data_IF_862689099890
#
_entry.id   IF_862689099890
#
_cell.length_a   1.000
_cell.length_b   1.000
_cell.length_c   1.000
_cell.angle_alpha   90.00
_cell.angle_beta   90.00
_cell.angle_gamma   90.00
#
_symmetry.space_group_name_H-M   'P 1'
#
loop_
_entity.id
_entity.type
_entity.pdbx_description
1 polymer ?
#
# COMPACT_ATOMS: atom_id res chain seq x y z
N UNK A 1 -3.53 -18.23 -7.13
CA UNK A 1 -2.89 -17.18 -6.14
C UNK A 1 -1.42 -16.70 -6.31
N UNK A 2 -1.09 -15.79 -6.69
CA UNK A 2 0.22 -15.67 -7.06
C UNK A 2 1.23 -15.82 -5.90
N UNK A 3 0.82 -14.84 -4.25
CA UNK A 3 1.68 -15.67 -2.80
C UNK A 3 1.65 -17.42 -3.17
N UNK A 4 1.21 -17.68 -3.47
CA UNK A 4 0.63 -19.16 -3.44
C UNK A 4 1.88 -19.73 -4.60
N UNK A 5 2.24 -19.33 -6.02
CA UNK A 5 2.64 -19.82 -7.42
C UNK A 5 4.02 -19.26 -6.70
N UNK A 6 4.54 -18.55 -6.04
CA UNK A 6 5.73 -17.22 -5.72
C UNK A 6 6.50 -18.21 -4.70
N UNK A 7 5.52 -18.80 -3.59
CA UNK A 7 5.85 -19.61 -2.57
C UNK A 7 6.20 -21.38 -3.36
N UNK A 8 5.35 -21.84 -4.12
CA UNK A 8 5.92 -22.83 -4.94
C UNK A 8 7.37 -22.82 -5.76
N UNK A 9 7.32 -21.81 -6.26
CA UNK A 9 8.77 -21.53 -7.19
C UNK A 9 9.85 -21.64 -6.17
N UNK A 10 9.96 -21.06 -5.09
CA UNK A 10 10.80 -20.57 -3.95
C UNK A 10 11.15 -21.54 -3.25
N UNK A 11 10.53 -22.83 -3.35
CA UNK A 11 10.01 -23.69 -1.89
C UNK A 11 9.97 -22.71 -0.70
N UNK A 12 9.10 -21.97 -0.43
CA UNK A 12 8.91 -21.40 1.17
C UNK A 12 7.22 -21.62 0.98
N UNK A 13 7.26 -21.59 2.69
CA UNK A 13 6.09 -21.87 3.00
C UNK A 13 4.66 -20.28 3.00
N UNK A 14 3.72 -20.01 2.82
CA UNK A 14 3.06 -18.78 2.50
C UNK A 14 1.92 -19.44 3.93
N UNK A 15 0.93 -18.75 4.12
CA UNK A 15 -0.33 -18.01 4.81
C UNK A 15 -1.09 -17.12 4.41
N UNK A 16 -2.50 -17.48 4.52
CA UNK A 16 -3.35 -16.58 4.31
C UNK A 16 -3.87 -15.64 5.17
N UNK A 17 -3.44 -14.03 6.06
CA UNK A 17 -4.38 -13.56 6.85
C UNK A 17 -5.52 -12.61 6.51
N UNK A 18 -6.52 -12.82 6.82
CA UNK A 18 -8.07 -11.88 6.63
C UNK A 18 -8.24 -11.21 7.81
N UNK A 19 -8.05 -9.56 7.46
CA UNK A 19 -8.14 -8.58 7.91
C UNK A 19 -9.58 -8.36 8.12
N UNK A 20 -10.69 -8.31 9.16
CA UNK A 20 -11.69 -7.34 9.20
C UNK A 20 -11.85 -6.13 9.67
N UNK A 21 -11.73 -5.42 8.89
CA UNK A 21 -11.39 -3.78 8.91
C UNK A 21 -12.91 -2.85 8.98
N UNK A 22 -13.33 -2.07 10.32
CA UNK A 22 -14.35 -1.97 10.21
C UNK A 22 -14.36 -0.34 9.62
N UNK A 23 -15.21 0.01 8.79
CA UNK A 23 -15.44 1.35 7.84
C UNK A 23 -16.62 2.02 8.96
N UNK A 24 -16.35 3.53 9.11
CA UNK A 24 -17.73 4.67 9.55
C UNK A 24 -18.54 4.88 8.60
N UNK A 25 -18.00 5.15 7.40
CA UNK A 25 -18.49 4.81 5.96
C UNK A 25 -18.73 3.99 5.12
N UNK A 26 -19.77 3.78 4.32
CA UNK A 26 -19.95 2.65 3.59
C UNK A 26 -19.22 2.65 2.38
N UNK A 27 -18.55 1.64 1.96
CA UNK A 27 -17.63 1.46 0.60
C UNK A 27 -18.77 2.10 -0.68
N UNK A 28 -18.25 2.66 -1.96
CA UNK A 28 -18.18 3.31 -2.88
C UNK A 28 -18.38 2.06 -3.81
N UNK A 29 -19.78 1.56 -4.55
CA UNK A 29 -19.68 0.46 -5.05
C UNK A 29 -19.14 0.99 -6.58
N UNK A 30 -19.31 2.13 -6.96
CA UNK A 30 -19.71 2.88 -8.39
C UNK A 30 -17.99 3.71 -8.41
N UNK A 31 -17.94 4.39 -9.40
CA UNK A 31 -16.74 4.94 -9.83
C UNK A 31 -17.03 5.98 -8.90
N UNK A 32 -15.78 6.24 -8.06
CA UNK A 32 -15.89 7.50 -7.14
C UNK A 32 -15.17 9.25 -7.69
N UNK A 33 -16.07 9.94 -7.50
CA UNK A 33 -15.68 11.35 -7.65
C UNK A 33 -15.42 12.31 -7.02
N UNK A 34 -14.56 13.02 -6.73
CA UNK A 34 -14.63 13.68 -5.64
C UNK A 34 -15.32 14.61 -4.70
N UNK A 35 -16.44 14.49 -4.93
CA UNK A 35 -17.95 14.71 -3.62
C UNK A 35 -18.62 13.79 -3.10
N UNK A 36 -17.63 12.27 -3.82
CA UNK A 36 -18.53 11.20 -3.33
C UNK A 36 -16.93 10.94 -1.74
N UNK A 37 -15.91 11.54 -1.85
CA UNK A 37 -14.95 11.32 -1.06
C UNK A 37 -15.09 12.05 0.25
N UNK A 38 -16.09 12.72 0.98
CA UNK A 38 -16.17 12.88 2.30
C UNK A 38 -17.39 11.52 2.38
N UNK A 39 -18.06 10.62 2.16
CA UNK A 39 -18.88 9.75 2.10
C UNK A 39 -18.57 8.75 2.35
N UNK A 40 -17.08 8.18 2.00
CA UNK A 40 -16.63 6.72 2.10
C UNK A 40 -15.34 7.16 2.94
N UNK A 41 -15.03 5.82 3.48
CA UNK A 41 -13.70 5.83 4.05
C UNK A 41 -12.74 4.32 3.20
N UNK A 42 -13.31 4.24 1.95
CA UNK A 42 -12.64 3.28 1.32
C UNK A 42 -12.30 3.69 0.10
N UNK A 43 -11.14 3.89 -0.35
CA UNK A 43 -11.04 4.28 -1.82
C UNK A 43 -10.15 3.17 -2.60
N UNK A 44 -10.27 2.86 -3.56
CA UNK A 44 -10.15 2.20 -4.53
C UNK A 44 -9.86 3.14 -6.22
N UNK A 45 -8.18 2.81 -6.44
CA UNK A 45 -7.95 3.41 -7.48
C UNK A 45 -8.12 3.01 -9.00
N UNK A 46 -8.16 1.73 -8.91
CA UNK A 46 -8.99 0.87 -10.05
C UNK A 46 -10.49 1.39 -10.37
N UNK A 47 -11.33 2.29 -9.47
CA UNK A 47 -12.67 3.04 -9.29
C UNK A 47 -12.86 4.45 -9.12
N UNK A 48 -11.49 5.09 -9.99
CA UNK A 48 -11.17 6.30 -10.09
C UNK A 48 -11.63 7.24 -10.84
N UNK A 49 -12.77 8.34 -10.91
CA UNK A 49 -13.05 8.47 -11.66
C UNK A 49 -11.50 9.91 -12.53
N UNK A 50 -11.96 9.78 -13.44
CA UNK A 50 -10.94 11.15 -14.19
C UNK A 50 -10.64 12.53 -13.47
N UNK A 51 -11.52 13.00 -12.86
CA UNK A 51 -11.39 14.35 -12.01
C UNK A 51 -10.62 13.98 -10.52
N UNK A 52 -11.04 12.88 -10.12
CA UNK A 52 -10.37 12.17 -8.83
C UNK A 52 -9.06 11.85 -9.29
N UNK A 53 -8.80 11.39 -10.32
CA UNK A 53 -7.13 11.16 -11.07
C UNK A 53 -6.40 12.52 -11.07
N UNK A 54 -7.19 13.44 -11.77
CA UNK A 54 -6.78 15.29 -11.38
C UNK A 54 -6.36 15.37 -9.50
N UNK A 55 -7.24 15.18 -9.11
CA UNK A 55 -6.71 15.70 -7.93
C UNK A 55 -5.74 15.04 -6.72
N UNK A 56 -5.38 13.57 -7.10
CA UNK A 56 -4.82 12.46 -6.97
C UNK A 56 -2.99 13.19 -7.77
N UNK A 57 -3.06 13.68 -9.00
CA UNK A 57 -2.19 14.05 -9.67
C UNK A 57 -1.67 15.40 -8.66
N UNK A 58 -2.27 16.39 -8.18
CA UNK A 58 -2.13 17.40 -7.82
C UNK A 58 -1.21 17.33 -6.46
N UNK A 59 -1.98 16.24 -5.54
CA UNK A 59 -1.49 16.18 -4.40
C UNK A 59 0.05 15.35 -4.52
N UNK A 60 -0.03 14.23 -5.37
CA UNK A 60 1.28 13.98 -5.66
C UNK A 60 2.60 15.05 -6.24
N UNK A 61 2.11 15.96 -6.94
CA UNK A 61 3.10 17.03 -7.44
C UNK A 61 3.14 17.61 -6.35
N UNK A 62 2.26 18.38 -5.59
CA UNK A 62 2.88 19.19 -4.33
C UNK A 62 3.71 18.49 -3.76
N UNK A 63 3.96 17.42 -2.95
CA UNK A 63 4.69 16.15 -2.41
C UNK A 63 6.08 16.25 -2.99
N UNK A 64 6.17 15.90 -4.45
CA UNK A 64 7.33 16.00 -4.91
C UNK A 64 8.05 17.10 -5.22
N UNK A 65 7.38 18.70 -5.47
CA UNK A 65 7.54 20.02 -5.43
C UNK A 65 8.44 20.13 -3.95
N UNK A 66 7.91 19.89 -2.91
CA UNK A 66 8.28 19.86 -1.72
C UNK A 66 9.45 19.20 -1.46
N UNK A 67 9.66 18.17 -2.02
CA UNK A 67 11.08 17.35 -2.22
C UNK A 67 11.96 17.75 -2.63
N UNK A 68 11.79 19.09 -3.81
CA UNK A 68 12.58 19.55 -4.55
C UNK A 68 12.67 18.99 -6.18
N UNK A 69 11.94 18.06 -6.17
CA UNK A 69 11.94 17.31 -7.56
C UNK A 69 10.70 18.14 -8.13
N UNK A 70 10.70 18.28 -9.62
CA UNK A 70 10.12 18.72 -10.63
C UNK A 70 9.47 17.88 -11.62
N UNK A 71 8.31 16.95 -11.00
CA UNK A 71 7.86 16.18 -12.13
C UNK A 71 7.23 16.26 -13.59
N UNK A 72 7.79 15.76 -14.59
CA UNK A 72 7.66 15.89 -15.46
C UNK A 72 6.14 15.67 -15.85
N UNK A 73 5.49 16.38 -17.15
CA UNK A 73 4.15 16.07 -17.26
C UNK A 73 3.76 14.48 -17.34
N UNK A 74 4.82 13.71 -18.05
CA UNK A 74 4.56 12.56 -18.08
C UNK A 74 4.79 11.43 -17.24
N UNK A 75 5.15 11.90 -16.18
CA UNK A 75 5.17 11.25 -14.60
C UNK A 75 4.12 11.49 -14.13
N UNK A 76 3.17 12.58 -14.04
CA UNK A 76 2.26 12.57 -13.36
C UNK A 76 1.16 12.30 -14.07
N UNK A 77 1.18 12.16 -15.39
CA UNK A 77 -0.42 11.89 -16.59
C UNK A 77 -0.62 10.39 -15.94
N UNK A 78 0.33 9.30 -15.38
CA UNK A 78 -0.24 8.28 -14.86
C UNK A 78 0.34 7.95 -13.51
N UNK A 79 -0.25 8.69 -12.18
CA UNK A 79 -0.33 8.43 -11.40
C UNK A 79 -0.29 6.78 -10.86
N UNK A 80 -0.80 6.14 -10.96
CA UNK A 80 -0.66 4.90 -10.51
C UNK A 80 0.10 4.15 -11.04
N UNK A 81 1.59 4.74 -11.94
CA UNK A 81 2.14 4.49 -12.33
C UNK A 81 3.46 4.67 -11.25
N UNK A 82 3.37 5.90 -11.22
CA UNK A 82 4.19 6.48 -10.14
C UNK A 82 4.10 6.11 -8.79
N UNK A 83 3.12 5.79 -8.11
CA UNK A 83 3.09 5.43 -7.45
C UNK A 83 3.66 3.56 -7.03
N UNK A 84 3.72 2.92 -8.27
CA UNK A 84 4.57 1.40 -8.32
C UNK A 84 5.93 1.92 -8.50
N UNK A 85 6.12 2.66 -8.77
CA UNK A 85 7.98 2.94 -8.62
C UNK A 85 8.15 3.40 -7.18
N UNK A 86 7.34 4.76 -6.52
CA UNK A 86 7.50 5.33 -5.43
C UNK A 86 6.26 5.32 -4.15
N UNK A 87 6.18 4.10 -3.86
CA UNK A 87 4.90 3.47 -3.09
C UNK A 87 4.81 4.47 -1.49
N UNK A 88 6.49 4.96 -1.76
CA UNK A 88 6.48 5.55 -0.02
C UNK A 88 5.61 7.18 -0.27
N UNK A 89 4.89 7.52 -1.41
CA UNK A 89 4.42 8.68 -1.67
C UNK A 89 2.80 8.40 -1.57
N UNK A 90 2.13 7.32 -0.70
CA UNK A 90 0.70 6.71 -0.64
C UNK A 90 0.64 7.69 0.40
N UNK A 91 1.95 7.72 1.20
CA UNK A 91 1.69 8.38 3.09
C UNK A 91 0.94 9.93 2.71
N UNK A 92 1.77 10.26 1.58
CA UNK A 92 1.29 12.02 0.96
C UNK A 92 -0.54 11.66 0.61
N UNK A 93 -0.59 11.02 0.10
CA UNK A 93 -2.46 11.04 0.37
C UNK A 93 -3.24 11.03 1.38
N UNK A 94 -2.71 10.23 2.53
CA UNK A 94 -3.21 10.17 3.65
C UNK A 94 -3.16 10.95 4.38
N UNK A 95 -2.31 11.84 4.20
CA UNK A 95 -1.76 13.02 4.99
C UNK A 95 -2.42 14.52 4.40
N UNK A 96 -3.27 14.19 2.76
CA UNK A 96 -3.71 15.60 1.99
C UNK A 96 -5.06 15.71 2.66
N UNK A 97 -5.01 17.16 2.92
CA UNK A 97 -6.51 17.29 2.76
C UNK A 97 -7.72 17.18 2.71
N UNK A 98 -8.87 16.38 3.46
CA UNK A 98 -10.19 15.39 2.63
C UNK A 98 -10.11 13.88 2.51
N UNK A 99 -8.57 13.52 2.77
CA UNK A 99 -8.44 11.99 3.16
C UNK A 99 -8.03 11.26 4.33
N UNK A 100 -7.58 12.33 4.97
CA UNK A 100 -7.61 11.27 6.30
C UNK A 100 -8.27 10.84 7.17
N UNK A 101 -9.67 10.88 6.61
CA UNK A 101 -10.29 9.79 6.87
C UNK A 101 -10.64 8.70 6.31
N UNK A 102 -9.61 8.10 4.96
CA UNK A 102 -9.55 7.45 4.84
C UNK A 102 -9.03 6.06 5.41
N UNK A 103 -9.73 4.97 5.78
CA UNK A 103 -9.24 3.79 6.67
C UNK A 103 -8.51 2.87 5.75
N UNK A 104 -9.02 2.76 4.26
CA UNK A 104 -8.88 1.92 3.67
C UNK A 104 -8.34 2.45 1.81
N UNK A 105 -7.00 1.92 1.51
CA UNK A 105 -6.68 2.79 0.60
C UNK A 105 -5.89 1.76 -0.41
N UNK A 106 -6.98 1.20 -1.32
CA UNK A 106 -6.51 -0.12 -2.32
C UNK A 106 -5.86 0.72 -3.96
N UNK A 107 -4.75 0.04 -4.22
CA UNK A 107 -4.19 0.51 -5.43
C UNK A 107 -3.30 -0.20 -6.10
N UNK A 108 -2.90 -0.10 -7.26
CA UNK A 108 -1.88 -1.12 -8.17
C UNK A 108 -0.59 -1.07 -7.53
N UNK A 109 0.12 -2.07 -6.88
CA UNK A 109 1.57 -2.41 -6.42
C UNK A 109 2.52 -2.96 -7.34
N UNK A 110 3.76 -2.82 -8.18
CA UNK A 110 4.64 -3.90 -8.10
C UNK A 110 5.42 -4.30 -7.16
N UNK A 111 4.56 -6.11 -7.02
CA UNK A 111 5.29 -6.57 -5.66
C UNK A 111 6.60 -7.82 -6.10
N UNK A 112 7.37 -7.70 -5.41
CA UNK A 112 8.20 -9.05 -5.58
C UNK A 112 7.73 -10.46 -5.96
N UNK A 113 6.56 -11.10 -5.59
CA UNK A 113 5.99 -12.07 -5.53
C UNK A 113 5.02 -12.09 -7.22
N UNK A 114 5.10 -11.10 -7.93
CA UNK A 114 4.23 -10.90 -9.26
C UNK A 114 5.41 -10.33 -10.21
N UNK A 115 5.07 -10.83 -11.51
CA UNK A 115 5.78 -9.91 -12.54
C UNK A 115 4.92 -9.13 -13.15
N UNK A 116 3.49 -9.13 -12.64
CA UNK A 116 2.23 -8.58 -12.74
C UNK A 116 1.96 -7.62 -12.03
N UNK A 117 1.70 -6.09 -11.67
CA UNK A 117 0.99 -5.51 -10.68
C UNK A 117 0.28 -5.94 -10.25
N UNK A 118 0.03 -6.21 -8.77
CA UNK A 118 -0.87 -6.36 -8.19
C UNK A 118 -1.97 -5.47 -7.25
N UNK A 119 -3.07 -5.69 -6.96
CA UNK A 119 -3.89 -4.96 -6.07
C UNK A 119 -3.27 -4.84 -4.45
N UNK A 120 -2.92 -3.96 -3.80
CA UNK A 120 -2.67 -3.59 -2.81
C UNK A 120 -4.03 -3.27 -1.45
N UNK A 121 -4.04 -3.06 -0.53
CA UNK A 121 -4.80 -2.57 0.09
C UNK A 121 -3.69 -2.38 1.24
N UNK A 122 -4.12 -1.02 1.68
CA UNK A 122 -3.61 -0.49 2.98
C UNK A 122 -4.58 0.14 4.21
N UNK A 123 -4.10 -0.02 4.91
CA UNK A 123 -4.75 0.56 6.49
C UNK A 123 -3.68 1.55 6.89
N UNK A 124 -4.24 3.01 6.97
CA UNK A 124 -3.46 3.91 7.63
C UNK A 124 -3.15 4.03 8.84
N UNK A 125 -1.73 4.18 9.22
CA UNK A 125 -1.62 3.85 10.98
C UNK A 125 -2.09 4.87 11.59
N UNK A 126 -2.96 6.01 11.14
CA UNK A 126 -3.86 6.73 11.75
C UNK A 126 -5.34 6.18 11.63
N UNK A 127 -5.58 4.96 11.29
CA UNK A 127 -6.35 4.00 11.44
C UNK A 127 -6.08 2.37 12.01
N UNK A 128 -5.05 2.27 12.47
CA UNK A 128 -4.71 0.83 13.06
C UNK A 128 -5.87 0.17 13.84
N UNK A 129 -6.54 1.10 14.85
CA UNK A 129 -7.68 0.70 15.75
C UNK A 129 -8.60 -0.16 15.15
N UNK A 130 -9.08 0.52 13.57
CA UNK A 130 -10.57 -0.20 12.29
C UNK A 130 -10.13 -1.34 12.58
N UNK A 131 -9.15 -1.59 12.50
CA UNK A 131 -8.54 -3.58 12.29
C UNK A 131 -9.19 -4.18 13.67
N UNK A 132 -10.31 -5.21 13.10
CA UNK A 132 -11.28 -5.43 14.54
C UNK A 132 -10.47 -6.99 14.59
N UNK A 133 -10.20 -7.70 13.53
CA UNK A 133 -9.83 -9.32 13.85
C UNK A 133 -8.71 -9.33 12.27
N UNK A 134 -7.87 -10.37 12.83
CA UNK A 134 -6.97 -11.02 11.88
C UNK A 134 -7.14 -12.73 12.24
N UNK A 135 -7.46 -13.38 11.00
CA UNK A 135 -7.35 -14.35 10.89
C UNK A 135 -6.57 -15.40 10.11
N UNK A 136 -6.26 -16.89 10.53
CA UNK A 136 -5.43 -16.98 9.26
C UNK A 136 -6.32 -18.00 9.11
N UNK A 137 -6.16 -18.25 7.47
CA UNK A 137 -7.18 -18.47 6.84
C UNK A 137 -7.42 -20.15 6.48
N UNK A 138 -6.04 -20.66 6.46
CA UNK A 138 -5.37 -21.47 6.10
C UNK A 138 -5.16 -22.53 7.15
N UNK A 139 -5.03 -21.74 8.31
CA UNK A 139 -4.43 -22.83 9.33
C UNK A 139 -5.36 -22.11 10.51
N UNK A 140 -6.74 -22.45 10.61
CA UNK A 140 -7.68 -21.55 11.88
C UNK A 140 -7.23 -22.09 13.58
N UNK A 141 -6.39 -22.60 13.99
CA UNK A 141 -5.80 -22.15 14.99
C UNK A 141 -4.42 -21.84 15.34
N UNK A 142 -4.07 -20.67 14.36
CA UNK A 142 -3.22 -19.89 14.88
C UNK A 142 -4.05 -18.65 15.11
N UNK A 143 -3.55 -17.99 16.19
CA UNK A 143 -3.99 -16.81 16.55
C UNK A 143 -3.28 -15.74 15.73
N UNK A 144 -3.71 -14.63 15.44
CA UNK A 144 -2.88 -13.70 14.81
C UNK A 144 -3.29 -12.53 15.69
N UNK A 145 -2.07 -11.93 16.67
CA UNK A 145 -1.96 -10.71 17.27
C UNK A 145 -1.33 -9.47 16.52
N UNK A 146 -1.87 -8.33 16.50
CA UNK A 146 -1.66 -7.34 15.88
C UNK A 146 -0.93 -6.46 17.03
N UNK A 147 0.45 -6.21 16.98
CA UNK A 147 0.80 -4.92 18.12
C UNK A 147 0.58 -3.75 17.46
N UNK A 148 -0.12 -2.70 17.83
CA UNK A 148 -0.26 -0.85 17.52
C UNK A 148 1.48 -0.86 17.37
N UNK A 149 1.25 0.25 15.96
CA UNK A 149 2.50 0.65 15.64
C UNK A 149 3.17 1.82 16.31
N UNK A 150 4.43 1.57 17.02
CA UNK A 150 5.08 2.90 17.66
C UNK A 150 4.80 4.28 16.80
N UNK A 151 4.45 5.19 17.83
CA UNK A 151 4.39 6.51 16.98
C UNK A 151 5.36 6.97 16.74
N UNK A 152 6.79 6.43 16.90
CA UNK A 152 8.16 6.83 16.54
C UNK A 152 8.83 6.39 14.96
N UNK A 153 8.06 5.81 14.38
CA UNK A 153 8.65 4.47 13.71
C UNK A 153 7.81 4.78 12.22
N UNK A 154 7.45 6.08 12.23
CA UNK A 154 6.89 7.08 11.09
C UNK A 154 7.78 7.09 9.71
N UNK A 155 9.41 7.31 9.92
CA UNK A 155 10.31 7.38 9.02
C UNK A 155 11.18 6.30 8.14
N UNK A 156 10.48 4.93 8.81
CA UNK A 156 11.82 3.92 8.41
C UNK A 156 11.24 2.84 7.28
N UNK A 157 9.90 2.83 6.83
CA UNK A 157 9.35 2.28 5.86
C UNK A 157 10.81 2.23 4.37
N UNK A 158 11.94 3.42 3.92
CA UNK A 158 12.48 2.90 3.24
C UNK A 158 13.54 1.90 3.30
N UNK A 159 13.28 1.19 4.28
CA UNK A 159 14.50 0.38 4.98
C UNK A 159 14.02 -1.38 4.66
N UNK A 160 13.42 -1.68 4.38
CA UNK A 160 13.00 -3.30 3.86
C UNK A 160 13.37 -3.69 2.44
N UNK A 161 13.88 -2.63 1.74
CA UNK A 161 14.42 -3.38 0.64
C UNK A 161 15.69 -3.48 0.31
N UNK A 162 16.44 -4.19 1.78
CA UNK A 162 17.82 -4.93 1.88
C UNK A 162 17.69 -5.95 1.26
N UNK A 163 18.42 -6.15 -0.11
CA UNK A 163 18.47 -7.19 -0.85
C UNK A 163 19.30 -8.27 0.03
N UNK A 164 19.49 -9.57 0.07
CA UNK A 164 20.69 -10.01 0.26
C UNK A 164 21.61 -9.78 0.00
N UNK A 165 22.90 -9.23 0.51
CA UNK A 165 23.94 -9.04 0.19
C UNK A 165 24.62 -10.63 1.01
N UNK A 166 24.90 -11.70 -0.23
CA UNK A 166 25.76 -12.70 -0.47
C UNK A 166 27.12 -12.04 -0.58
N UNK A 167 27.26 -12.22 0.73
CA UNK A 167 29.10 -11.87 0.98
C UNK A 167 29.11 -13.80 0.62
N UNK A 168 30.06 -13.41 -0.63
CA UNK A 168 31.37 -14.45 -0.89
C UNK A 168 31.89 -14.59 0.09
N UNK A 169 32.30 -15.79 0.39
CA UNK A 169 33.36 -15.94 1.76
C UNK A 169 34.01 -16.93 1.00
N UNK A 170 34.84 -16.75 0.34
CA UNK A 170 35.85 -17.08 -0.51
C UNK A 170 36.93 -17.67 0.16
N UNK A 171 38.08 -19.09 -0.20
CA UNK A 171 38.27 -20.22 0.41
C UNK A 171 39.72 -20.22 1.16
N UNK A 172 39.10 -20.32 2.31
CA UNK A 172 40.17 -20.72 2.85
C UNK A 172 41.39 -21.88 2.63
N UNK A 173 42.83 -21.48 1.59
CA UNK A 173 44.05 -21.80 1.84
C UNK A 173 44.74 -22.37 3.21
N UNK A 174 44.53 -23.47 3.13
CA UNK A 174 45.82 -24.26 4.42
C UNK A 174 46.96 -23.96 3.97
#
# INVERSE_FOLDING_TARGET
>A
MAARAYADKNRLQFTVVDFLVELDQKQNPNMMRPDDVPNHDFISFARMSRSMMDNLQAVLHERLANEGITPSKLELAKPHLLLQQRPDLVSSLIEATGWEHMKVIAYPAKLTISEKPLTVGIVPHSHWDSIKEASCRLNPGISITLEAPNPSVVDSAGAAVGSPSLKDRGPRSR
#
